data_IF_199842949098
#
_entry.id   IF_199842949098
#
_cell.length_a   1.000
_cell.length_b   1.000
_cell.length_c   1.000
_cell.angle_alpha   90.00
_cell.angle_beta   90.00
_cell.angle_gamma   90.00
#
_symmetry.space_group_name_H-M   'P 1'
#
loop_
_entity.id
_entity.type
_entity.pdbx_description
1 polymer ?
#
# COMPACT_ATOMS: atom_id res chain seq x y z
N UNK A 1 8.32 42.70 -35.83
CA UNK A 1 8.56 41.47 -35.46
C UNK A 1 8.74 40.82 -33.98
N UNK A 2 8.42 42.17 -33.16
CA UNK A 2 7.59 42.02 -31.90
C UNK A 2 6.38 41.36 -31.70
N UNK A 3 5.60 41.54 -32.81
CA UNK A 3 3.70 40.99 -32.37
C UNK A 3 4.29 39.27 -32.64
N UNK A 4 5.03 38.75 -33.78
CA UNK A 4 4.75 37.06 -33.80
C UNK A 4 5.51 36.85 -32.78
N UNK A 5 6.59 37.18 -31.95
CA UNK A 5 6.84 36.74 -30.92
C UNK A 5 6.01 36.54 -29.83
N UNK A 6 5.27 37.28 -29.50
CA UNK A 6 3.95 37.98 -28.54
C UNK A 6 2.99 36.64 -28.85
N UNK A 7 3.15 36.35 -29.97
CA UNK A 7 1.42 35.52 -30.71
C UNK A 7 2.23 33.82 -30.42
N UNK A 8 3.27 33.97 -30.54
CA UNK A 8 4.20 32.12 -30.20
C UNK A 8 3.70 32.23 -28.93
N UNK A 9 4.52 33.11 -28.31
CA UNK A 9 4.28 33.00 -26.43
C UNK A 9 3.09 32.65 -25.89
N UNK A 10 1.98 33.21 -26.47
CA UNK A 10 0.65 33.01 -26.19
C UNK A 10 0.33 31.42 -26.50
N UNK A 11 0.83 31.21 -27.65
CA UNK A 11 0.32 29.61 -28.11
C UNK A 11 1.14 28.92 -27.24
N UNK A 12 2.33 29.25 -26.76
CA UNK A 12 2.77 28.08 -25.67
C UNK A 12 2.35 28.10 -24.71
N UNK A 13 2.04 29.34 -24.10
CA UNK A 13 1.16 29.12 -22.65
C UNK A 13 -0.04 28.57 -22.94
N UNK A 14 -0.93 28.57 -24.20
CA UNK A 14 -2.37 28.04 -24.38
C UNK A 14 -2.01 26.33 -24.53
N UNK A 15 -1.02 26.14 -25.25
CA UNK A 15 -0.53 24.38 -24.99
C UNK A 15 -0.35 24.12 -23.91
N UNK A 16 0.61 24.86 -22.84
CA UNK A 16 0.73 24.22 -21.66
C UNK A 16 -0.31 24.56 -20.79
N UNK A 17 -1.24 25.35 -20.75
CA UNK A 17 -2.25 25.65 -19.74
C UNK A 17 -3.20 23.91 -19.89
N UNK A 18 -3.60 23.58 -21.57
CA UNK A 18 -4.05 22.31 -22.51
C UNK A 18 -3.40 21.41 -21.75
N UNK A 19 -1.93 21.05 -21.67
CA UNK A 19 -1.41 19.92 -21.58
C UNK A 19 -1.85 19.74 -19.64
N UNK A 20 -2.86 20.11 -19.49
CA UNK A 20 -2.99 19.56 -17.72
C UNK A 20 -3.00 18.18 -18.35
N UNK A 21 -1.78 17.49 -17.78
CA UNK A 21 -1.12 16.28 -18.15
C UNK A 21 -2.27 15.04 -17.65
N UNK A 22 -3.31 14.94 -18.01
CA UNK A 22 -4.29 13.51 -17.42
C UNK A 22 -3.29 12.54 -16.81
N UNK A 23 -3.03 12.25 -15.64
CA UNK A 23 -2.43 11.15 -15.43
C UNK A 23 -3.00 10.59 -14.16
N UNK A 24 -2.71 9.25 -13.92
CA UNK A 24 -2.79 8.68 -12.69
C UNK A 24 -2.14 9.09 -11.57
N UNK A 25 -2.98 9.75 -10.46
CA UNK A 25 -2.21 9.58 -8.74
C UNK A 25 -2.18 8.58 -8.57
N UNK A 26 -1.30 8.38 -7.40
CA UNK A 26 -1.39 7.95 -5.85
C UNK A 26 -2.25 8.31 -4.86
N UNK A 27 -3.01 7.49 -4.58
CA UNK A 27 -3.58 7.90 -3.60
C UNK A 27 -2.92 8.32 -2.29
N UNK A 28 -2.73 9.74 -1.44
CA UNK A 28 -1.62 9.67 -0.24
C UNK A 28 -2.11 8.66 1.06
N UNK A 29 -0.90 9.02 1.54
CA UNK A 29 -0.76 7.89 2.57
C UNK A 29 -0.93 6.84 2.84
N UNK A 30 -0.43 6.14 1.84
CA UNK A 30 -0.22 4.81 1.49
C UNK A 30 1.55 4.31 2.19
N UNK A 31 1.20 3.18 2.87
CA UNK A 31 3.07 2.94 3.25
C UNK A 31 3.02 1.30 3.31
N UNK A 32 3.49 0.28 3.69
CA UNK A 32 4.43 -0.80 3.77
C UNK A 32 5.37 -0.67 4.95
N UNK A 33 5.36 -1.90 5.52
CA UNK A 33 6.12 -2.10 6.84
C UNK A 33 7.01 -3.44 6.98
N UNK A 34 8.38 -3.44 6.90
CA UNK A 34 9.25 -4.55 6.58
C UNK A 34 8.69 -5.34 7.75
N UNK A 35 8.79 -6.60 7.79
CA UNK A 35 7.79 -8.13 8.80
C UNK A 35 6.29 -7.68 8.75
N UNK A 36 5.91 -7.13 7.81
CA UNK A 36 4.81 -7.36 7.29
C UNK A 36 3.77 -7.42 6.23
N UNK A 37 3.18 -8.23 5.90
CA UNK A 37 2.43 -9.09 4.63
C UNK A 37 1.47 -7.36 3.89
N UNK A 38 1.23 -6.50 4.73
CA UNK A 38 0.43 -5.59 4.15
C UNK A 38 0.36 -4.23 3.89
N UNK A 39 0.17 -3.75 2.83
CA UNK A 39 0.00 -2.25 2.33
C UNK A 39 -1.15 -1.88 2.64
N UNK A 40 -0.88 -0.49 3.73
CA UNK A 40 -2.29 0.30 4.40
C UNK A 40 -2.00 2.06 3.73
N UNK A 41 -3.46 1.98 3.76
CA UNK A 41 -3.46 3.29 2.90
C UNK A 41 -4.63 4.32 3.64
N UNK A 42 -4.20 4.93 4.37
CA UNK A 42 -4.96 6.04 5.37
C UNK A 42 -6.32 6.60 5.12
N UNK A 43 -6.34 6.90 3.66
CA UNK A 43 -6.66 8.40 3.08
C UNK A 43 -8.10 7.56 2.70
N UNK A 44 -8.13 6.27 2.25
CA UNK A 44 -9.53 4.87 1.69
C UNK A 44 -9.45 4.26 2.21
N UNK A 45 -8.45 4.18 4.34
CA UNK A 45 -9.03 3.69 4.94
C UNK A 45 -9.17 1.78 4.35
N UNK A 46 -8.26 1.44 4.14
CA UNK A 46 -8.34 0.38 3.06
C UNK A 46 -6.62 -0.43 2.99
N UNK A 47 -6.59 -1.38 3.30
CA UNK A 47 -5.34 -2.06 3.78
C UNK A 47 -4.97 -3.49 2.21
N UNK A 48 -4.38 -3.76 1.89
CA UNK A 48 -4.05 -4.71 0.54
C UNK A 48 -3.22 -5.83 1.25
N UNK A 49 -3.44 -7.41 1.23
CA UNK A 49 -2.51 -8.54 1.39
C UNK A 49 -1.81 -8.42 0.08
N UNK A 50 -0.27 -8.57 0.08
CA UNK A 50 0.80 -7.93 -0.75
C UNK A 50 1.24 -9.36 -0.96
N UNK A 51 0.90 -10.41 -0.55
CA UNK A 51 1.82 -11.99 -0.31
C UNK A 51 2.61 -12.02 0.27
N UNK A 52 3.14 -13.63 0.41
CA UNK A 52 4.46 -13.94 1.37
C UNK A 52 5.65 -13.23 1.24
N UNK A 53 6.46 -13.06 -0.22
CA UNK A 53 7.09 -12.38 -0.83
C UNK A 53 7.95 -11.44 -0.48
N UNK A 54 6.30 -10.20 0.34
CA UNK A 54 6.98 -9.00 1.11
C UNK A 54 7.93 -9.26 2.02
N UNK A 55 7.80 -10.05 2.47
CA UNK A 55 8.16 -10.46 3.69
C UNK A 55 10.02 -11.35 3.88
N UNK A 56 10.22 -10.88 2.60
CA UNK A 56 11.64 -11.66 2.19
C UNK A 56 12.81 -10.55 2.31
N UNK A 57 13.77 -10.53 3.04
CA UNK A 57 14.76 -9.47 3.47
C UNK A 57 15.34 -8.97 2.47
N UNK A 58 15.58 -9.47 1.01
CA UNK A 58 15.96 -8.86 0.03
C UNK A 58 15.04 -8.02 -0.44
N UNK A 59 13.97 -7.67 -0.78
CA UNK A 59 12.87 -6.96 -1.53
C UNK A 59 13.16 -5.47 -0.57
N UNK A 60 13.68 -5.53 0.76
CA UNK A 60 13.96 -4.70 1.63
C UNK A 60 15.67 -3.98 2.08
N UNK A 61 16.33 -4.72 1.10
CA UNK A 61 17.62 -4.29 1.62
C UNK A 61 18.18 -3.06 0.45
N UNK A 62 17.31 -2.47 -0.73
CA UNK A 62 17.54 -1.55 -1.46
C UNK A 62 17.12 -0.17 -0.80
N UNK A 63 17.73 0.60 -1.58
CA UNK A 63 17.57 2.64 -1.05
C UNK A 63 16.40 2.83 -0.52
N UNK A 64 15.25 2.16 -1.27
CA UNK A 64 13.71 2.05 -1.70
C UNK A 64 12.64 1.75 -1.41
N UNK A 65 11.92 1.26 -0.40
CA UNK A 65 10.83 0.91 -0.32
C UNK A 65 10.37 -0.09 -1.19
N UNK A 66 9.73 -1.60 -1.25
CA UNK A 66 9.49 -2.05 -2.40
C UNK A 66 8.67 -1.72 -2.90
N UNK A 67 7.52 -1.45 -2.11
CA UNK A 67 6.24 -0.28 -2.43
C UNK A 67 6.32 1.32 -2.78
N UNK A 68 6.52 1.21 -3.98
CA UNK A 68 6.51 2.84 -3.71
C UNK A 68 4.53 3.32 -4.10
N UNK A 69 4.33 4.31 -3.03
CA UNK A 69 2.88 4.95 -3.25
C UNK A 69 3.15 6.56 -2.77
N UNK A 70 4.37 6.75 -3.49
CA UNK A 70 4.72 8.25 -4.09
C UNK A 70 4.08 8.60 -5.25
N UNK A 71 4.42 8.08 -6.21
CA UNK A 71 4.29 8.16 -7.80
C UNK A 71 4.32 6.76 -8.43
N UNK A 72 3.01 6.73 -10.18
CA UNK A 72 2.90 6.27 -10.80
C UNK A 72 3.84 6.09 -12.32
N UNK A 73 4.60 5.21 -11.81
CA UNK A 73 5.73 5.40 -12.90
C UNK A 73 5.69 5.36 -14.64
N UNK A 74 5.96 5.67 -15.14
CA UNK A 74 5.51 6.15 -16.74
C UNK A 74 5.18 4.02 -17.53
N UNK A 75 6.21 3.11 -16.51
CA UNK A 75 5.79 1.67 -17.02
C UNK A 75 4.26 1.84 -16.70
N UNK A 76 3.57 1.56 -15.15
CA UNK A 76 2.44 1.45 -14.79
C UNK A 76 1.49 2.42 -15.29
N UNK A 77 1.88 3.24 -15.90
CA UNK A 77 0.70 4.42 -16.26
C UNK A 77 0.43 3.24 -17.91
N UNK A 78 0.99 3.04 -18.26
CA UNK A 78 1.05 2.33 -19.49
C UNK A 78 0.22 1.01 -19.49
N UNK A 79 0.76 0.27 -18.53
CA UNK A 79 -0.35 -0.99 -18.12
C UNK A 79 -1.82 -0.20 -17.69
N UNK A 80 -1.94 0.56 -17.29
CA UNK A 80 -3.44 1.40 -16.74
C UNK A 80 -4.22 1.48 -18.26
N UNK A 81 -3.06 2.48 -18.95
CA UNK A 81 -3.93 2.39 -20.25
C UNK A 81 -4.20 1.79 -20.92
N UNK A 82 -3.10 0.41 -21.08
CA UNK A 82 -3.83 -0.87 -21.77
C UNK A 82 -5.06 -1.57 -21.34
N UNK A 83 -5.19 -1.54 -19.83
CA UNK A 83 -6.34 -1.98 -19.38
C UNK A 83 -7.46 -1.23 -19.34
N UNK A 84 -7.42 0.27 -19.85
CA UNK A 84 -8.15 0.96 -20.27
C UNK A 84 -9.23 1.11 -18.51
N UNK A 85 -7.92 1.64 -17.77
CA UNK A 85 -8.67 2.75 -16.79
C UNK A 85 -8.50 3.84 -16.71
N UNK A 86 -9.68 4.64 -16.52
CA UNK A 86 -9.62 6.18 -16.38
C UNK A 86 -8.69 6.65 -15.70
N UNK A 87 -7.88 7.42 -15.89
CA UNK A 87 -7.45 8.54 -14.68
C UNK A 87 -8.35 9.15 -13.79
N UNK A 88 -9.04 9.66 -14.20
CA UNK A 88 -10.01 10.15 -13.71
C UNK A 88 -11.13 9.68 -12.75
N UNK A 89 -11.81 8.40 -13.01
CA UNK A 89 -11.92 7.60 -11.43
C UNK A 89 -11.56 6.76 -11.28
N UNK A 90 -10.00 6.54 -11.28
CA UNK A 90 -9.18 5.63 -10.76
C UNK A 90 -8.09 6.15 -10.11
N UNK A 91 -7.48 5.47 -8.89
CA UNK A 91 -6.32 6.13 -8.71
C UNK A 91 -5.41 4.43 -7.78
N UNK A 92 -3.86 4.56 -8.20
CA UNK A 92 -2.93 3.53 -7.84
C UNK A 92 -2.48 3.86 -6.08
N UNK A 93 -3.15 2.89 -5.81
CA UNK A 93 -2.89 2.50 -4.40
C UNK A 93 -0.88 2.59 -4.25
N UNK A 94 -0.84 1.47 -4.45
CA UNK A 94 0.78 1.35 -4.97
C UNK A 94 1.06 1.01 -6.14
N UNK A 95 2.47 0.57 -6.70
CA UNK A 95 3.09 -0.17 -7.37
C UNK A 95 4.34 -0.66 -6.71
N UNK A 96 4.48 -2.53 -6.88
CA UNK A 96 5.90 -2.69 -6.67
C UNK A 96 7.04 -3.51 -6.93
N UNK A 97 7.42 -4.04 -6.88
CA UNK A 97 8.73 -5.09 -8.05
C UNK A 97 8.88 -5.71 -6.36
N UNK A 98 8.37 -7.18 -6.25
CA UNK A 98 8.92 -8.01 -5.80
C UNK A 98 9.77 -9.46 -5.98
N UNK A 99 10.86 -9.76 -5.31
CA UNK A 99 11.38 -10.86 -5.74
C UNK A 99 10.85 -11.84 -4.64
N UNK A 100 10.19 -13.33 -4.70
CA UNK A 100 10.61 -14.36 -4.08
C UNK A 100 10.46 -15.68 -4.25
N UNK A 101 9.37 -16.62 -4.40
CA UNK A 101 8.93 -17.60 -5.14
C UNK A 101 9.12 -17.27 -6.81
N UNK A 102 8.61 -15.77 -7.35
CA UNK A 102 8.45 -15.65 -8.75
C UNK A 102 9.29 -14.49 -8.08
N UNK A 103 9.46 -13.98 -9.88
CA UNK A 103 9.72 -12.20 -10.01
C UNK A 103 9.01 -11.56 -10.50
N UNK A 104 8.29 -10.60 -10.23
CA UNK A 104 7.01 -10.19 -10.53
C UNK A 104 7.04 -8.00 -10.21
N UNK A 105 6.14 -7.64 -11.07
CA UNK A 105 5.71 -6.27 -10.69
C UNK A 105 4.12 -6.51 -9.89
N UNK A 106 3.85 -5.79 -8.98
CA UNK A 106 2.40 -5.81 -8.77
C UNK A 106 1.55 -3.73 -8.70
N UNK A 107 1.15 -4.23 -9.01
CA UNK A 107 0.15 -2.66 -9.04
C UNK A 107 -1.35 -2.86 -8.46
N UNK A 108 -1.55 -1.83 -7.66
CA UNK A 108 -2.80 -2.12 -7.19
C UNK A 108 -3.47 -0.69 -6.98
N UNK A 109 -5.44 -0.61 -7.75
CA UNK A 109 -5.80 0.25 -8.12
C UNK A 109 -7.03 0.61 -7.35
N UNK A 110 -7.31 1.09 -7.01
CA UNK A 110 -8.90 1.72 -6.48
C UNK A 110 -9.88 2.79 -7.40
N UNK A 111 -11.01 2.35 -7.11
CA UNK A 111 -12.13 3.62 -7.83
C UNK A 111 -11.98 4.68 -6.65
N UNK A 112 -12.30 5.61 -7.65
CA UNK A 112 -12.39 7.29 -6.54
C UNK A 112 -14.12 7.31 -6.40
N UNK A 113 -14.61 6.68 -6.69
CA UNK A 113 -16.08 7.09 -6.74
C UNK A 113 -16.74 6.00 -7.25
N UNK A 114 -18.16 5.37 -6.70
CA UNK A 114 -19.21 4.39 -7.29
C UNK A 114 -19.33 4.91 -8.72
N UNK A 115 -20.39 4.43 -9.29
CA UNK A 115 -21.16 4.85 -10.39
C UNK A 115 -22.31 5.50 -10.09
N UNK A 116 -22.16 6.75 -10.70
CA UNK A 116 -23.68 7.61 -10.69
C UNK A 116 -24.94 7.88 -11.57
N UNK A 117 -26.24 7.37 -11.08
CA UNK A 117 -27.41 7.29 -11.50
C UNK A 117 -27.71 8.59 -12.33
N UNK A 118 -27.75 8.41 -13.64
CA UNK A 118 -27.81 9.40 -15.10
C UNK A 118 -26.56 9.77 -15.34
N UNK A 119 -25.71 9.26 -15.14
CA UNK A 119 -24.26 9.70 -15.59
C UNK A 119 -23.73 8.31 -16.42
N UNK A 120 -22.81 8.26 -17.18
CA UNK A 120 -21.90 7.61 -18.40
C UNK A 120 -21.38 6.57 -16.95
N UNK A 121 -21.69 5.38 -17.33
CA UNK A 121 -20.53 4.54 -16.47
C UNK A 121 -18.88 4.83 -16.15
N UNK A 122 -18.61 5.47 -15.36
CA UNK A 122 -16.89 5.35 -15.77
C UNK A 122 -16.16 4.52 -15.10
N UNK A 123 -16.89 3.54 -14.33
CA UNK A 123 -16.20 2.24 -13.81
C UNK A 123 -15.55 1.29 -14.86
N UNK A 124 -14.77 0.38 -15.06
CA UNK A 124 -14.16 -0.49 -15.58
C UNK A 124 -15.09 -1.74 -15.89
N UNK A 125 -14.97 -1.74 -17.38
CA UNK A 125 -16.25 -2.40 -17.84
C UNK A 125 -15.44 -4.36 -17.64
N UNK A 126 -16.24 -4.93 -16.80
CA UNK A 126 -15.73 -6.51 -16.23
C UNK A 126 -16.53 -7.54 -17.29
N UNK A 127 -17.27 -7.14 -18.36
CA UNK A 127 -17.71 -8.19 -18.91
C UNK A 127 -17.08 -9.51 -19.46
N UNK A 128 -16.04 -9.20 -20.00
CA UNK A 128 -15.09 -10.08 -20.83
C UNK A 128 -13.96 -10.39 -19.42
N UNK A 129 -14.67 -10.71 -18.31
CA UNK A 129 -13.93 -11.12 -17.43
C UNK A 129 -14.28 -12.06 -16.93
N UNK A 130 -13.32 -13.19 -16.83
CA UNK A 130 -13.61 -14.65 -15.90
C UNK A 130 -14.37 -13.91 -14.59
N UNK A 131 -15.50 -14.62 -14.56
CA UNK A 131 -15.80 -14.71 -12.62
C UNK A 131 -15.74 -15.52 -11.89
N UNK A 132 -14.68 -15.62 -10.68
CA UNK A 132 -14.79 -16.52 -9.50
C UNK A 132 -15.69 -16.14 -8.14
N UNK A 133 -16.06 -17.20 -7.71
CA UNK A 133 -16.53 -17.24 -6.37
C UNK A 133 -16.81 -18.35 -5.64
N UNK A 134 -16.65 -17.97 -4.37
CA UNK A 134 -16.52 -19.32 -3.61
C UNK A 134 -17.19 -18.95 -2.24
N UNK A 135 -16.98 -18.93 -0.66
CA UNK A 135 -17.45 -18.49 0.50
C UNK A 135 -16.80 -17.60 0.84
N UNK A 136 -15.61 -16.92 0.40
CA UNK A 136 -15.05 -15.93 1.20
C UNK A 136 -15.32 -14.47 0.06
N UNK A 137 -16.10 -14.62 -1.23
CA UNK A 137 -16.37 -13.69 -1.65
C UNK A 137 -16.17 -14.04 -3.43
N UNK A 138 -16.35 -12.51 -4.19
CA UNK A 138 -16.29 -12.78 -5.50
C UNK A 138 -15.21 -12.05 -5.88
N UNK A 139 -14.67 -12.64 -7.25
CA UNK A 139 -13.61 -11.25 -8.22
C UNK A 139 -13.64 -11.70 -9.66
N UNK A 140 -13.08 -11.00 -10.29
CA UNK A 140 -13.35 -11.26 -11.60
C UNK A 140 -11.61 -10.81 -12.15
N UNK A 141 -11.36 -11.69 -13.10
CA UNK A 141 -10.14 -12.00 -13.27
C UNK A 141 -10.00 -12.16 -14.75
N UNK A 142 -8.69 -11.56 -15.76
CA UNK A 142 -8.44 -11.89 -17.16
C UNK A 142 -6.99 -11.79 -17.15
N UNK A 143 -6.36 -12.88 -18.43
CA UNK A 143 -5.18 -12.80 -18.58
C UNK A 143 -4.92 -12.17 -19.71
N UNK A 144 -3.67 -11.28 -19.96
CA UNK A 144 -3.45 -10.73 -21.24
C UNK A 144 -2.00 -11.12 -21.36
N UNK A 145 -1.21 -10.34 -22.00
CA UNK A 145 0.35 -9.89 -22.81
C UNK A 145 0.62 -8.44 -22.17
N UNK A 146 1.28 -8.10 -22.10
CA UNK A 146 1.74 -7.01 -22.03
C UNK A 146 3.52 -6.93 -22.32
N UNK A 147 3.95 -6.27 -23.41
CA UNK A 147 5.14 -6.63 -23.83
C UNK A 147 6.11 -7.25 -23.52
N UNK A 148 5.42 -8.61 -24.15
CA UNK A 148 6.54 -9.61 -23.67
C UNK A 148 5.93 -9.98 -22.14
N UNK A 149 5.21 -9.48 -21.05
CA UNK A 149 4.74 -9.99 -19.83
C UNK A 149 3.74 -10.44 -19.85
N UNK A 150 3.79 -11.89 -19.04
CA UNK A 150 2.32 -12.16 -18.79
C UNK A 150 1.55 -11.14 -17.75
N UNK A 151 0.43 -10.57 -18.46
CA UNK A 151 -0.37 -9.71 -17.26
C UNK A 151 -1.30 -10.50 -16.69
N UNK A 152 -1.42 -10.47 -15.05
CA UNK A 152 -3.04 -10.78 -14.77
C UNK A 152 -3.60 -9.91 -13.74
N UNK A 153 -4.89 -9.99 -14.14
CA UNK A 153 -5.41 -8.73 -13.92
C UNK A 153 -6.60 -9.25 -13.01
N UNK A 154 -6.84 -8.99 -11.51
CA UNK A 154 -7.84 -9.00 -10.60
C UNK A 154 -8.48 -8.25 -10.03
N UNK A 155 -9.79 -8.45 -10.29
CA UNK A 155 -10.90 -6.88 -9.94
C UNK A 155 -11.76 -7.38 -8.56
N UNK A 156 -11.54 -6.66 -7.21
CA UNK A 156 -12.32 -7.47 -6.08
C UNK A 156 -13.47 -6.14 -5.44
N UNK A 157 -14.18 -6.76 -5.94
CA UNK A 157 -15.47 -5.77 -5.72
C UNK A 157 -15.61 -6.14 -3.60
N UNK A 158 -15.47 -4.80 -2.84
CA UNK A 158 -15.25 -5.27 -1.50
C UNK A 158 -16.86 -4.52 -1.32
N UNK A 159 -17.59 -3.09 -1.89
CA UNK A 159 -19.24 -3.14 -1.28
C UNK A 159 -19.46 -3.08 -3.10
N UNK A 160 -20.83 -4.11 -3.07
CA UNK A 160 -21.31 -4.31 -4.38
C UNK A 160 -22.78 -3.57 -4.39
N UNK A 161 -22.72 -2.58 -3.36
CA UNK A 161 -24.06 -1.92 -3.26
C UNK A 161 -24.38 -0.82 -4.12
N UNK A 162 -25.13 -1.26 -5.49
CA UNK A 162 -25.71 0.02 -6.28
C UNK A 162 -25.68 1.33 -6.11
N UNK A 163 -25.01 2.02 -7.27
CA UNK A 163 -24.27 3.17 -6.68
C UNK A 163 -23.21 3.69 -5.18
N UNK A 164 -22.71 2.78 -4.99
CA UNK A 164 -21.65 2.67 -3.89
C UNK A 164 -21.06 1.63 -3.82
N UNK A 165 -20.29 1.05 -5.25
CA UNK A 165 -19.43 -0.01 -5.90
C UNK A 165 -17.84 0.68 -5.64
N UNK A 166 -17.42 0.12 -4.29
CA UNK A 166 -16.16 -0.10 -4.38
C UNK A 166 -15.21 -1.37 -4.96
N UNK A 167 -14.08 -1.36 -5.70
CA UNK A 167 -13.74 -2.05 -5.78
C UNK A 167 -11.30 -1.66 -6.16
N UNK A 168 -11.02 -2.64 -5.34
CA UNK A 168 -9.52 -2.46 -5.39
C UNK A 168 -9.70 -3.74 -6.92
N UNK A 169 -8.42 -3.23 -7.77
CA UNK A 169 -7.66 -4.38 -8.65
C UNK A 169 -6.40 -4.37 -8.04
N UNK A 170 -5.95 -5.73 -8.73
CA UNK A 170 -4.64 -6.39 -8.22
C UNK A 170 -4.34 -6.88 -9.53
N UNK A 171 -2.97 -6.38 -10.07
CA UNK A 171 -2.23 -6.11 -11.52
C UNK A 171 -1.02 -6.79 -11.27
N UNK A 172 -0.46 -7.98 -11.94
CA UNK A 172 0.52 -8.48 -11.88
C UNK A 172 0.65 -8.37 -13.09
N UNK A 173 2.55 -8.49 -13.18
CA UNK A 173 2.91 -8.59 -14.49
C UNK A 173 4.20 -9.83 -14.22
N UNK A 174 4.20 -10.72 -14.90
CA UNK A 174 5.08 -11.70 -14.57
C UNK A 174 6.04 -12.29 -16.15
N UNK A 175 7.32 -12.74 -15.75
CA UNK A 175 8.25 -13.00 -17.12
C UNK A 175 6.68 -13.99 -18.20
N UNK A 176 7.48 -13.76 -19.51
CA UNK A 176 6.20 -13.94 -20.78
C UNK A 176 5.81 -15.84 -20.10
N UNK A 177 6.59 -16.52 -19.97
CA UNK A 177 6.58 -18.23 -19.32
C UNK A 177 5.91 -18.52 -17.91
N UNK A 178 5.09 -17.62 -17.69
CA UNK A 178 4.93 -17.48 -16.28
C UNK A 178 3.29 -18.83 -16.44
N UNK A 179 3.45 -19.75 -15.47
CA UNK A 179 2.17 -20.40 -15.80
C UNK A 179 1.64 -20.85 -14.26
N UNK A 180 2.00 -20.54 -12.98
CA UNK A 180 1.40 -20.75 -11.92
C UNK A 180 0.46 -19.45 -11.66
N UNK A 181 -0.42 -19.44 -12.33
CA UNK A 181 -2.02 -19.02 -12.31
C UNK A 181 -2.23 -18.94 -10.65
N UNK A 182 -2.42 -20.18 -10.02
CA UNK A 182 -2.77 -20.43 -8.88
C UNK A 182 -1.74 -19.88 -7.89
N UNK A 183 -1.00 -19.71 -7.76
CA UNK A 183 -0.55 -18.77 -6.92
C UNK A 183 -1.00 -17.63 -6.71
N UNK A 184 -0.94 -16.93 -7.91
CA UNK A 184 -1.62 -15.43 -7.79
C UNK A 184 -3.19 -14.91 -7.18
N UNK A 185 -4.08 -16.27 -7.77
CA UNK A 185 -5.37 -16.48 -6.78
C UNK A 185 -4.99 -16.66 -6.02
N UNK A 186 -4.05 -17.47 -4.61
CA UNK A 186 -4.17 -17.56 -3.68
C UNK A 186 -3.93 -16.00 -2.76
N UNK A 187 -3.18 -14.90 -3.28
CA UNK A 187 -2.79 -13.64 -2.58
C UNK A 187 -4.16 -13.25 -2.86
N UNK A 188 -4.57 -13.01 -4.48
CA UNK A 188 -5.82 -12.39 -4.53
C UNK A 188 -7.05 -12.75 -3.31
N UNK A 189 -7.00 -14.01 -3.45
CA UNK A 189 -7.91 -15.28 -2.71
C UNK A 189 -7.81 -14.58 -0.68
N UNK A 190 -6.48 -14.18 -0.76
CA UNK A 190 -6.57 -13.63 0.67
C UNK A 190 -7.26 -12.32 0.89
N UNK A 191 -6.95 -11.37 0.10
CA UNK A 191 -7.61 -10.16 -0.19
C UNK A 191 -9.33 -9.96 0.00
N UNK A 192 -9.99 -10.90 -1.15
CA UNK A 192 -11.22 -11.20 -1.04
C UNK A 192 -11.81 -11.91 0.56
N UNK A 193 -11.37 -12.59 1.22
CA UNK A 193 -11.72 -13.28 2.55
C UNK A 193 -11.20 -11.57 3.29
N UNK A 194 -10.13 -10.98 3.06
CA UNK A 194 -10.50 -9.74 4.27
C UNK A 194 -11.50 -8.69 3.81
N UNK A 195 -11.71 -8.52 2.72
CA UNK A 195 -12.53 -7.70 2.15
C UNK A 195 -14.41 -8.28 2.75
N UNK A 196 -14.15 -9.55 3.20
CA UNK A 196 -15.74 -10.14 3.18
C UNK A 196 -16.34 -9.25 4.80
N UNK A 197 -17.58 -9.03 4.55
CA UNK A 197 -18.21 -8.69 5.41
C UNK A 197 -18.04 -8.36 7.12
N UNK A 198 -17.81 -6.77 7.15
CA UNK A 198 -16.88 -6.14 8.55
C UNK A 198 -15.61 -6.24 8.63
N UNK A 199 -15.01 -5.61 7.35
CA UNK A 199 -13.84 -4.97 6.96
C UNK A 199 -13.37 -4.27 8.02
N UNK A 200 -12.54 -4.27 9.43
CA UNK A 200 -12.60 -3.04 10.29
C UNK A 200 -10.79 -2.58 10.13
N UNK A 201 -11.23 -1.54 9.19
CA UNK A 201 -9.59 -0.93 9.07
C UNK A 201 -8.79 -0.66 10.05
N UNK A 202 -7.66 -1.63 10.41
CA UNK A 202 -6.64 -0.94 11.88
C UNK A 202 -5.36 -0.58 10.87
N UNK A 203 -5.02 0.80 10.85
CA UNK A 203 -4.01 0.99 10.24
C UNK A 203 -3.12 0.48 11.11
N UNK A 204 -2.21 -0.25 12.06
CA UNK A 204 -1.90 -0.35 13.38
C UNK A 204 -1.41 -1.73 13.83
N UNK A 205 -0.52 -2.61 13.52
CA UNK A 205 -0.60 -3.96 14.20
C UNK A 205 0.32 -3.92 15.22
N UNK A 206 -0.18 -4.46 16.70
CA UNK A 206 0.40 -4.97 17.64
C UNK A 206 0.07 -6.82 17.75
N UNK A 207 1.89 -7.32 17.60
CA UNK A 207 1.86 -8.55 17.94
C UNK A 207 2.55 -8.63 19.04
N UNK A 208 1.63 -9.29 19.95
CA UNK A 208 1.74 -9.93 21.32
C UNK A 208 2.04 -11.18 21.14
N UNK A 209 3.25 -11.46 21.56
CA UNK A 209 3.18 -13.08 21.48
C UNK A 209 3.86 -13.63 22.87
N UNK A 210 3.87 -12.72 24.08
CA UNK A 210 4.15 -13.09 25.30
C UNK A 210 3.54 -14.34 26.04
N UNK A 211 3.98 -14.88 26.75
CA UNK A 211 3.17 -16.05 27.60
C UNK A 211 2.71 -15.22 28.06
N UNK A 212 1.48 -15.70 28.35
CA UNK A 212 0.13 -15.43 29.51
C UNK A 212 0.45 -15.30 30.99
N UNK A 213 1.76 -15.57 31.58
CA UNK A 213 2.09 -15.34 33.12
C UNK A 213 2.33 -14.52 33.76
N UNK A 214 1.77 -13.55 32.89
CA UNK A 214 1.69 -12.35 34.04
C UNK A 214 3.05 -11.65 34.48
N UNK A 215 3.70 -12.30 33.99
CA UNK A 215 5.81 -11.72 34.61
C UNK A 215 6.26 -11.16 33.03
N UNK A 216 5.93 -12.09 31.97
CA UNK A 216 7.22 -11.95 30.36
C UNK A 216 6.31 -9.97 29.97
N UNK A 217 5.22 -10.03 30.53
CA UNK A 217 4.90 -8.74 29.55
C UNK A 217 5.34 -7.26 30.17
N UNK A 218 5.46 -6.33 29.33
CA UNK A 218 5.83 -4.72 30.03
C UNK A 218 5.64 -3.76 28.51
N UNK A 219 5.69 -2.57 29.18
CA UNK A 219 5.53 -1.42 28.18
C UNK A 219 6.76 -0.76 27.99
N UNK A 220 6.96 -0.97 26.80
CA UNK A 220 8.01 0.24 26.04
C UNK A 220 6.98 1.31 25.71
N UNK A 221 7.24 2.25 26.47
CA UNK A 221 7.38 3.67 26.78
C UNK A 221 7.75 4.59 25.72
N UNK A 222 7.32 5.17 25.04
CA UNK A 222 8.27 6.39 24.22
C UNK A 222 7.96 7.58 24.42
N UNK A 223 8.92 8.60 24.09
CA UNK A 223 8.80 10.14 23.81
C UNK A 223 10.09 10.51 22.77
N UNK A 224 9.20 11.28 21.75
CA UNK A 224 9.94 11.84 20.82
C UNK A 224 10.32 12.43 20.68
N UNK A 225 11.33 13.62 20.86
CA UNK A 225 12.36 14.65 20.99
C UNK A 225 11.31 16.07 20.25
N UNK A 226 11.19 16.81 21.05
CA UNK A 226 10.12 18.13 20.05
C UNK A 226 10.31 18.55 18.74
N UNK A 227 12.04 18.60 19.11
CA UNK A 227 12.73 19.26 17.64
C UNK A 227 12.51 18.29 16.24
N UNK A 228 11.45 16.86 16.70
CA UNK A 228 11.82 15.79 15.90
C UNK A 228 10.79 15.94 15.31
N UNK A 229 9.04 16.12 16.11
CA UNK A 229 8.23 15.51 16.26
C UNK A 229 7.08 16.41 14.78
N UNK A 230 6.62 15.83 13.81
CA UNK A 230 5.91 16.14 12.70
C UNK A 230 4.82 16.34 12.90
N UNK A 231 4.73 18.01 12.55
CA UNK A 231 3.17 18.45 12.56
C UNK A 231 2.37 18.76 11.28
N UNK A 232 3.10 18.04 10.41
CA UNK A 232 1.64 18.59 8.96
C UNK A 232 1.40 16.91 8.45
N UNK A 233 2.28 16.16 8.87
CA UNK A 233 2.02 15.16 8.01
C UNK A 233 1.75 13.29 9.05
N UNK A 234 0.98 12.52 8.66
CA UNK A 234 1.68 11.00 8.91
C UNK A 234 2.70 10.65 9.42
N UNK A 235 3.05 9.76 10.16
CA UNK A 235 4.36 9.19 10.75
C UNK A 235 4.36 8.01 11.08
N UNK A 236 5.33 6.55 10.91
CA UNK A 236 5.15 5.46 11.48
C UNK A 236 6.01 6.09 12.78
N UNK A 237 5.59 4.55 14.10
CA UNK A 237 6.20 4.71 15.30
C UNK A 237 6.17 3.00 14.99
N UNK A 238 7.65 2.21 15.32
CA UNK A 238 7.84 1.16 15.00
C UNK A 238 8.79 0.78 15.85
N UNK A 239 8.48 -0.37 16.68
CA UNK A 239 8.76 -1.42 17.70
C UNK A 239 10.18 -3.05 16.82
N UNK A 240 11.12 -3.25 16.73
CA UNK A 240 11.92 -4.15 16.18
C UNK A 240 12.74 -4.79 17.39
N UNK A 241 12.19 -6.02 17.63
CA UNK A 241 12.95 -6.67 18.70
C UNK A 241 13.95 -7.79 18.24
N UNK A 242 14.65 -8.66 19.15
CA UNK A 242 14.68 -9.67 18.38
C UNK A 242 14.58 -11.32 18.98
N UNK A 243 14.20 -11.80 17.49
CA UNK A 243 13.24 -13.29 17.89
C UNK A 243 13.96 -14.26 17.48
N UNK A 244 14.52 -15.37 17.98
CA UNK A 244 15.46 -16.47 17.39
C UNK A 244 16.84 -15.86 16.58
N UNK A 245 17.14 -14.89 17.63
CA UNK A 245 18.26 -14.52 16.68
C UNK A 245 18.58 -13.55 15.16
N UNK A 246 17.02 -13.00 14.96
CA UNK A 246 16.53 -12.05 14.04
C UNK A 246 15.91 -10.91 14.25
N UNK A 247 16.38 -9.83 13.63
CA UNK A 247 15.70 -8.58 14.07
C UNK A 247 13.80 -8.87 13.37
N UNK A 248 12.35 -9.11 14.39
CA UNK A 248 11.06 -9.02 13.31
C UNK A 248 10.65 -7.97 14.46
N UNK A 249 9.70 -7.60 13.17
CA UNK A 249 8.62 -6.43 13.89
C UNK A 249 8.02 -6.81 14.66
N UNK A 250 7.92 -6.19 15.97
CA UNK A 250 6.94 -6.38 16.78
C UNK A 250 5.35 -5.64 17.11
N UNK A 251 6.05 -4.09 16.81
CA UNK A 251 4.64 -3.57 16.58
C UNK A 251 4.78 -2.45 15.97
N UNK A 252 3.44 -1.85 15.03
CA UNK A 252 3.75 -0.48 14.45
C UNK A 252 2.34 0.23 14.85
N UNK A 253 2.53 1.92 14.98
CA UNK A 253 1.35 2.23 15.03
C UNK A 253 1.75 3.52 13.89
N UNK A 254 0.49 3.98 13.38
CA UNK A 254 0.13 5.29 12.55
C UNK A 254 0.04 6.63 13.75
N UNK A 255 1.01 7.08 13.96
CA UNK A 255 1.11 8.44 14.40
C UNK A 255 0.45 9.82 13.54
N UNK A 256 -0.40 10.68 14.37
CA UNK A 256 -0.92 11.51 13.87
C UNK A 256 -0.11 12.53 13.87
N UNK A 257 -0.37 14.11 12.85
CA UNK A 257 0.40 15.37 12.90
C UNK A 257 0.38 15.48 14.53
N UNK A 258 1.77 16.12 15.20
CA UNK A 258 2.01 16.58 16.36
C UNK A 258 1.97 15.70 17.48
N UNK A 259 1.83 13.91 17.22
CA UNK A 259 1.86 13.22 17.93
C UNK A 259 3.41 12.82 18.44
N UNK A 260 3.45 12.82 20.01
CA UNK A 260 5.08 13.42 20.23
C UNK A 260 5.00 12.05 21.35
N UNK A 261 4.20 11.10 22.05
CA UNK A 261 4.46 10.33 22.99
C UNK A 261 3.20 8.92 23.04
N UNK A 262 3.97 7.95 23.39
CA UNK A 262 2.88 6.21 23.47
C UNK A 262 3.29 5.61 24.70
N UNK A 263 2.79 4.68 24.32
CA UNK A 263 3.07 3.10 24.67
C UNK A 263 2.83 1.81 24.13
N UNK A 264 3.48 0.57 23.97
CA UNK A 264 3.11 -0.53 23.34
C UNK A 264 2.97 -1.53 24.60
N UNK A 265 2.13 -2.13 24.48
CA UNK A 265 2.14 -3.55 25.10
C UNK A 265 3.32 -4.41 24.18
N UNK A 266 4.27 -5.01 25.28
CA UNK A 266 5.02 -6.05 24.46
C UNK A 266 5.79 -6.97 25.37
N UNK A 267 6.74 -7.74 25.03
CA UNK A 267 7.19 -8.71 26.13
C UNK A 267 8.56 -8.11 26.61
N UNK A 268 9.22 -8.20 27.84
CA UNK A 268 10.46 -7.97 28.45
C UNK A 268 11.85 -8.18 27.38
N UNK A 269 12.57 -7.19 26.91
CA UNK A 269 13.34 -7.56 26.42
C UNK A 269 14.23 -6.49 25.40
N UNK A 270 15.07 -6.54 24.69
CA UNK A 270 15.56 -5.18 23.97
C UNK A 270 14.25 -5.18 22.63
N UNK A 271 14.35 -3.86 22.79
CA UNK A 271 13.80 -3.46 21.37
C UNK A 271 14.69 -1.98 20.54
N UNK A 272 14.56 -2.16 19.25
CA UNK A 272 14.69 -0.47 18.57
C UNK A 272 13.44 -0.44 18.62
N UNK A 273 13.29 1.05 18.66
CA UNK A 273 12.41 2.19 17.99
C UNK A 273 12.65 2.70 17.07
N UNK A 274 11.90 3.07 16.19
CA UNK A 274 11.82 4.11 14.63
C UNK A 274 11.14 4.37 14.57
N UNK A 275 11.13 5.76 14.37
CA UNK A 275 10.07 7.03 13.79
C UNK A 275 10.23 7.44 12.70
N UNK A 276 9.38 7.27 11.97
CA UNK A 276 9.55 7.04 10.33
C UNK A 276 8.65 8.09 9.51
N UNK A 277 8.70 8.50 8.33
CA UNK A 277 7.76 8.79 7.46
C UNK A 277 7.57 7.46 6.84
N UNK A 278 6.27 7.81 6.87
CA UNK A 278 5.45 6.54 5.70
C UNK A 278 6.18 5.79 4.62
N UNK A 279 7.39 6.59 4.31
CA UNK A 279 7.81 5.68 2.93
C UNK A 279 9.43 5.68 3.67
N UNK A 280 9.36 4.96 4.86
CA UNK A 280 10.59 4.70 5.54
C UNK A 280 11.76 5.34 6.16
N UNK A 281 11.74 6.86 5.91
CA UNK A 281 12.37 7.32 5.83
C UNK A 281 12.85 7.82 7.58
N UNK A 282 13.64 7.00 8.11
CA UNK A 282 13.84 7.24 9.67
C UNK A 282 14.41 8.64 9.77
N UNK A 283 13.45 9.41 10.85
CA UNK A 283 13.98 11.02 11.60
C UNK A 283 14.23 10.83 12.92
N UNK A 284 13.99 9.75 13.69
CA UNK A 284 14.38 9.14 14.96
C UNK A 284 14.89 7.73 15.31
N UNK A 285 15.67 7.41 16.12
CA UNK A 285 15.70 5.85 16.61
C UNK A 285 16.09 6.17 18.17
N UNK A 286 15.87 5.13 18.69
CA UNK A 286 16.29 5.22 19.82
C UNK A 286 16.77 3.31 20.04
N UNK A 287 17.00 2.85 21.36
CA UNK A 287 16.77 1.75 22.02
C UNK A 287 16.81 1.77 23.40
N UNK A 288 15.60 1.05 23.94
CA UNK A 288 14.93 0.60 25.22
C UNK A 288 15.08 -1.01 25.31
N UNK A 289 15.06 -1.08 27.04
CA UNK A 289 15.22 -2.40 27.11
C UNK A 289 13.70 -2.23 28.39
N UNK A 290 13.15 -3.28 27.79
CA UNK A 290 11.79 -3.13 28.71
C UNK A 290 11.65 -4.50 30.07
N UNK A 291 12.99 -4.67 30.39
CA UNK A 291 12.98 -5.42 31.28
C UNK A 291 13.24 -4.44 33.01
N UNK A 292 13.36 -3.60 32.57
CA UNK A 292 13.68 -2.16 33.63
C UNK A 292 12.89 -1.07 33.36
N UNK A 293 11.58 -0.87 34.39
CA UNK A 293 10.77 0.70 34.30
C UNK A 293 11.78 1.60 33.50
N UNK A 294 11.32 2.55 32.31
CA UNK A 294 11.95 3.62 32.10
C UNK A 294 11.26 4.77 32.55
N UNK A 295 12.27 5.50 33.53
CA UNK A 295 12.01 6.48 34.45
C UNK A 295 12.32 7.87 33.42
N UNK A 296 11.46 8.48 33.17
CA UNK A 296 11.73 9.93 32.18
C UNK A 296 12.34 11.31 33.06
#
# INVERSE_FOLDING_TARGET
MQSRFIQIFYFIVVLAMLSSCKSYKVVPNGFAVQGDEYFVNINKELTVFLGDDIMEDKNWQGKTNPINAKQVDNRFRRVLRHLRYSDTAYQVLFSGHLEGKYQYDMLAVVNNSPNVKGKKNHLLDLSSFQREQNKEGRYFYTTTTFKGQKLLHFVIPFNGRLWQEKMVSLIFLFPEDFTDIAWAKDVVMSNVAMYRDRYKFTPSRTEILCPDDGSSRSHLDYKIPEEKVNKTGYMLMKAYGEVDGERKLVVYRVMKPGDFYGSFVTCKGDYEILYTTLQDKIVWQTKVNTERDVEF
#
